data_IF_019159719474
#
_entry.id   IF_019159719474
#
_cell.length_a   1.000
_cell.length_b   1.000
_cell.length_c   1.000
_cell.angle_alpha   90.00
_cell.angle_beta   90.00
_cell.angle_gamma   90.00
#
_symmetry.space_group_name_H-M   'P 1'
#
loop_
_entity.id
_entity.type
_entity.pdbx_description
1 polymer ?
#
# COMPACT_ATOMS: atom_id res chain seq x y z
N UNK A 1 7.44 -47.51 7.64
CA UNK A 1 8.45 -47.00 8.49
C UNK A 1 8.89 -45.83 8.55
N UNK A 2 8.85 -45.00 7.94
CA UNK A 2 7.59 -44.38 7.49
C UNK A 2 8.33 -42.58 7.23
N UNK A 3 9.18 -42.87 5.56
CA UNK A 3 9.40 -41.05 5.10
C UNK A 3 8.20 -40.38 5.20
N UNK A 4 7.03 -40.71 5.13
CA UNK A 4 5.54 -39.95 5.18
C UNK A 4 5.15 -39.72 6.73
N UNK A 5 5.81 -40.43 7.46
CA UNK A 5 5.33 -40.10 9.08
C UNK A 5 6.25 -38.83 9.39
N UNK A 6 7.48 -39.12 9.22
CA UNK A 6 8.60 -38.14 9.46
C UNK A 6 8.47 -37.17 9.12
N UNK A 7 7.88 -36.93 7.83
CA UNK A 7 8.19 -35.10 7.06
C UNK A 7 6.34 -34.76 7.43
N UNK A 8 5.40 -35.80 7.68
CA UNK A 8 4.13 -34.91 8.61
C UNK A 8 4.72 -35.05 10.23
N UNK A 9 5.50 -35.14 10.81
CA UNK A 9 5.75 -34.73 12.31
C UNK A 9 6.78 -33.45 12.04
N UNK A 10 7.26 -33.25 11.03
CA UNK A 10 8.36 -32.15 10.76
C UNK A 10 7.26 -30.84 10.46
N UNK A 11 6.59 -31.26 9.19
CA UNK A 11 5.40 -29.92 9.21
C UNK A 11 4.91 -29.59 10.06
N UNK A 12 4.37 -30.83 11.41
CA UNK A 12 3.37 -30.15 12.50
C UNK A 12 4.44 -29.41 13.50
N UNK A 13 5.62 -29.97 13.47
CA UNK A 13 6.58 -29.08 14.41
C UNK A 13 6.94 -28.11 13.75
N UNK A 14 7.30 -27.90 12.65
CA UNK A 14 7.60 -26.04 12.09
C UNK A 14 6.28 -25.45 12.43
N UNK A 15 4.90 -25.59 11.95
CA UNK A 15 3.74 -24.82 12.58
C UNK A 15 3.46 -24.79 13.49
N UNK A 16 3.94 -25.75 14.31
CA UNK A 16 3.81 -24.67 16.08
C UNK A 16 4.82 -23.96 16.63
N UNK A 17 6.05 -24.16 15.72
CA UNK A 17 6.63 -22.65 16.33
C UNK A 17 6.60 -21.38 15.42
N UNK A 18 6.42 -21.51 14.00
CA UNK A 18 6.44 -20.44 13.15
C UNK A 18 4.69 -19.51 12.86
N UNK A 19 4.06 -20.52 13.20
CA UNK A 19 3.08 -19.78 13.12
C UNK A 19 2.80 -18.83 14.63
N UNK A 20 2.96 -19.00 15.67
CA UNK A 20 2.77 -18.41 16.67
C UNK A 20 3.61 -16.84 16.46
N UNK A 21 5.02 -17.20 16.04
CA UNK A 21 5.93 -15.94 15.65
C UNK A 21 4.97 -15.29 14.73
N UNK A 22 4.67 -15.31 14.01
CA UNK A 22 3.90 -14.78 13.26
C UNK A 22 2.46 -13.93 13.18
N UNK A 23 1.74 -14.23 14.12
CA UNK A 23 0.26 -13.70 15.18
C UNK A 23 1.37 -13.43 15.96
N UNK A 24 2.15 -13.28 16.69
CA UNK A 24 2.87 -12.19 17.52
C UNK A 24 3.15 -10.80 16.66
N UNK A 25 3.77 -11.23 15.34
CA UNK A 25 4.41 -9.86 14.78
C UNK A 25 3.42 -9.03 14.04
N UNK A 26 1.80 -10.05 13.53
CA UNK A 26 0.85 -9.76 13.21
C UNK A 26 0.22 -8.03 14.49
N UNK A 27 0.18 -9.39 15.35
CA UNK A 27 -0.14 -7.97 16.47
C UNK A 27 0.39 -6.99 16.96
N UNK A 28 1.78 -7.31 16.78
CA UNK A 28 2.63 -5.85 17.28
C UNK A 28 2.18 -4.84 15.27
N UNK A 29 2.29 -5.37 14.66
CA UNK A 29 1.91 -4.70 13.03
C UNK A 29 0.37 -4.17 13.38
N UNK A 30 -0.49 -4.42 13.39
CA UNK A 30 -2.09 -4.01 14.43
C UNK A 30 -1.84 -2.82 15.34
N UNK A 31 -1.17 -2.81 16.27
CA UNK A 31 -1.09 -2.19 17.37
C UNK A 31 -0.42 -1.10 16.44
N UNK A 32 0.80 -1.23 15.84
CA UNK A 32 1.38 -0.09 15.42
C UNK A 32 0.91 0.93 14.39
N UNK A 33 -0.23 -0.13 13.92
CA UNK A 33 -0.58 0.68 12.39
C UNK A 33 -2.39 1.40 13.66
N UNK A 34 -2.52 0.68 14.45
CA UNK A 34 -3.62 1.80 15.20
C UNK A 34 -3.41 2.60 15.47
N UNK A 35 -2.03 2.77 16.01
CA UNK A 35 -1.55 4.22 16.47
C UNK A 35 -1.19 5.07 15.69
N UNK A 36 -0.93 4.71 14.79
CA UNK A 36 -0.86 5.70 13.59
C UNK A 36 -2.11 6.22 12.99
N UNK A 37 -3.34 5.13 12.98
CA UNK A 37 -4.33 5.94 12.74
C UNK A 37 -5.17 6.99 13.58
N UNK A 38 -4.43 6.57 15.25
CA UNK A 38 -5.20 7.74 16.44
C UNK A 38 -4.20 9.12 16.26
N UNK A 39 -3.03 8.85 16.13
CA UNK A 39 -1.66 9.96 16.06
C UNK A 39 -2.52 11.30 14.36
N UNK A 40 -2.63 10.21 13.41
CA UNK A 40 -3.41 11.10 12.56
C UNK A 40 -4.89 11.24 12.28
N UNK A 41 -5.44 10.85 13.36
CA UNK A 41 -7.04 11.75 13.56
C UNK A 41 -6.74 12.91 14.56
N UNK A 42 -5.91 12.57 15.66
CA UNK A 42 -5.52 13.80 16.07
C UNK A 42 -4.97 15.18 15.51
N UNK A 43 -4.52 14.80 14.01
CA UNK A 43 -4.03 16.16 13.51
C UNK A 43 -5.07 17.07 13.56
N UNK A 44 -4.83 18.21 13.43
CA UNK A 44 -5.64 19.14 12.86
C UNK A 44 -5.96 19.59 11.45
N UNK A 45 -5.08 19.43 10.47
CA UNK A 45 -4.63 19.23 9.03
C UNK A 45 -5.07 18.32 8.55
N UNK A 46 -6.67 18.61 7.89
CA UNK A 46 -7.26 17.43 7.05
C UNK A 46 -7.15 17.65 5.25
N UNK A 47 -5.83 17.23 5.06
CA UNK A 47 -5.88 17.11 3.64
C UNK A 47 -5.81 16.00 2.69
N UNK A 48 -6.11 16.02 1.41
CA UNK A 48 -5.83 14.42 0.73
C UNK A 48 -4.55 13.96 1.09
N UNK A 49 -3.48 14.18 1.39
CA UNK A 49 -2.57 13.06 1.23
C UNK A 49 -2.54 12.28 2.91
N UNK A 50 -3.31 13.23 4.06
CA UNK A 50 -3.75 12.65 5.27
C UNK A 50 -4.53 11.84 5.35
N UNK A 51 -5.75 11.87 4.53
CA UNK A 51 -6.92 11.22 4.25
C UNK A 51 -6.22 10.22 3.11
N UNK A 52 -5.58 9.85 2.00
CA UNK A 52 -4.81 8.68 1.29
C UNK A 52 -3.78 8.14 2.63
N UNK A 53 -2.85 8.78 3.88
CA UNK A 53 -2.29 8.00 4.71
C UNK A 53 -3.03 7.26 5.13
N UNK A 54 -4.29 8.07 5.93
CA UNK A 54 -4.93 7.20 6.83
C UNK A 54 -5.88 6.10 5.92
N UNK A 55 -6.50 6.40 4.78
CA UNK A 55 -7.23 4.56 4.79
C UNK A 55 -5.70 3.74 4.26
N UNK A 56 -4.82 4.09 3.81
CA UNK A 56 -3.58 3.22 3.47
C UNK A 56 -3.42 2.39 5.20
N UNK A 57 -3.19 3.04 6.15
CA UNK A 57 -3.12 2.39 7.39
C UNK A 57 -4.02 1.63 7.83
N UNK A 58 -5.12 1.73 7.46
CA UNK A 58 -6.09 0.94 7.90
C UNK A 58 -6.34 -0.29 7.16
N UNK A 59 -6.21 -0.10 5.31
CA UNK A 59 -5.77 -1.11 4.78
C UNK A 59 -4.69 -2.13 5.58
N UNK A 60 -3.53 -1.60 5.78
CA UNK A 60 -2.36 -2.17 6.35
C UNK A 60 -3.06 -3.46 7.78
N UNK A 61 -3.47 -2.43 8.24
CA UNK A 61 -3.85 -2.93 9.89
C UNK A 61 -5.48 -3.94 9.82
N UNK A 62 -5.87 -3.66 8.23
CA UNK A 62 -7.12 -4.77 8.22
C UNK A 62 -6.32 -6.21 7.88
N UNK A 63 -5.35 -6.02 6.73
CA UNK A 63 -4.65 -6.84 6.07
C UNK A 63 -4.16 -7.53 7.07
N UNK A 64 -3.60 -7.10 8.08
CA UNK A 64 -2.88 -8.04 9.03
C UNK A 64 -3.29 -8.65 10.11
N UNK A 65 -4.44 -8.24 10.27
CA UNK A 65 -5.59 -9.02 11.24
C UNK A 65 -6.08 -10.33 10.02
N UNK A 66 -6.56 -10.18 9.69
CA UNK A 66 -7.07 -10.92 8.05
C UNK A 66 -6.10 -12.12 8.14
N UNK A 67 -4.90 -11.62 7.88
CA UNK A 67 -3.51 -12.91 7.68
C UNK A 67 -3.20 -13.31 8.96
N UNK A 68 -3.42 -12.80 10.29
CA UNK A 68 -3.15 -13.74 11.47
C UNK A 68 -4.76 -14.28 11.51
N UNK A 69 -6.06 -14.13 11.00
CA UNK A 69 -7.03 -15.20 11.08
C UNK A 69 -6.87 -16.34 9.89
N UNK A 70 -6.24 -15.95 8.81
CA UNK A 70 -6.52 -16.82 8.04
C UNK A 70 -4.84 -18.03 8.61
N UNK A 71 -3.93 -17.68 9.11
CA UNK A 71 -2.69 -18.58 9.51
C UNK A 71 -3.22 -19.15 10.95
N UNK A 72 -3.98 -18.74 11.42
CA UNK A 72 -5.17 -19.56 12.54
C UNK A 72 -6.17 -20.47 12.01
N UNK A 73 -6.56 -20.17 11.04
CA UNK A 73 -7.78 -21.25 10.74
C UNK A 73 -7.69 -22.12 9.55
N UNK A 74 -7.05 -20.97 8.43
CA UNK A 74 -6.41 -22.21 7.50
C UNK A 74 -5.12 -23.21 7.70
N UNK A 75 -4.66 -22.54 8.94
CA UNK A 75 -2.82 -23.15 8.75
C UNK A 75 -2.61 -23.81 10.40
N UNK A 76 -3.06 -23.56 11.17
CA UNK A 76 -2.76 -23.95 12.42
C UNK A 76 -3.59 -24.84 13.07
N UNK A 77 -4.82 -24.55 13.00
CA UNK A 77 -5.87 -25.18 13.63
C UNK A 77 -5.96 -26.73 12.30
N UNK A 78 -6.34 -26.88 11.45
CA UNK A 78 -6.39 -27.77 10.98
C UNK A 78 -4.61 -28.75 10.89
N UNK A 79 -3.32 -28.12 10.93
CA UNK A 79 -2.49 -28.84 11.36
C UNK A 79 -1.93 -29.78 12.45
N UNK A 80 -2.28 -28.94 13.74
CA UNK A 80 -2.02 -28.78 14.99
C UNK A 80 -2.86 -29.52 15.71
N UNK A 81 -3.85 -28.85 15.83
CA UNK A 81 -5.39 -29.54 16.60
C UNK A 81 -6.40 -30.46 15.23
N UNK A 82 -5.62 -30.46 14.28
CA UNK A 82 -7.02 -32.01 13.18
C UNK A 82 -8.11 -31.63 13.05
N UNK A 83 -8.45 -30.24 13.39
CA UNK A 83 -9.96 -30.11 13.04
C UNK A 83 -10.22 -29.61 11.93
N UNK A 84 -10.91 -30.00 11.19
CA UNK A 84 -11.76 -29.74 9.95
C UNK A 84 -12.15 -28.13 9.78
N UNK A 85 -11.36 -27.15 9.26
CA UNK A 85 -11.61 -26.29 8.89
C UNK A 85 -13.41 -25.64 8.16
N UNK A 86 -14.35 -24.87 7.92
CA UNK A 86 -15.29 -24.77 6.78
C UNK A 86 -14.69 -24.23 5.68
N UNK A 87 -14.29 -24.88 4.35
CA UNK A 87 -13.99 -24.48 3.39
C UNK A 87 -14.79 -23.28 2.89
N UNK A 88 -15.93 -22.73 2.69
CA UNK A 88 -16.34 -21.71 1.86
C UNK A 88 -15.63 -20.24 3.27
N UNK A 89 -15.41 -20.43 4.48
CA UNK A 89 -14.80 -19.54 5.22
C UNK A 89 -13.13 -19.26 5.37
N UNK A 90 -12.54 -20.28 5.09
CA UNK A 90 -11.47 -20.36 4.35
C UNK A 90 -11.05 -19.86 3.43
N UNK A 91 -11.82 -20.15 2.00
CA UNK A 91 -11.78 -19.62 1.11
C UNK A 91 -12.30 -18.10 0.94
N UNK A 92 -13.41 -17.45 1.48
CA UNK A 92 -13.25 -16.34 2.26
C UNK A 92 -12.26 -15.54 2.82
N UNK A 93 -11.79 -15.86 3.49
CA UNK A 93 -10.44 -15.76 3.91
C UNK A 93 -9.50 -15.69 3.35
N UNK A 94 -8.74 -15.91 2.11
CA UNK A 94 -7.86 -16.10 1.09
C UNK A 94 -8.39 -15.23 0.24
N UNK A 95 -9.67 -15.07 0.13
CA UNK A 95 -10.43 -13.64 -0.72
C UNK A 95 -9.75 -12.12 -0.27
N UNK A 96 -10.26 -12.08 0.87
CA UNK A 96 -10.07 -11.11 1.89
C UNK A 96 -8.23 -10.86 2.18
N UNK A 97 -7.67 -11.99 2.24
CA UNK A 97 -6.05 -11.61 2.16
C UNK A 97 -5.63 -10.93 1.09
N UNK A 98 -5.95 -11.94 -0.10
CA UNK A 98 -5.70 -11.34 -1.61
C UNK A 98 -6.14 -10.18 -1.89
N UNK A 99 -7.15 -9.84 -1.69
CA UNK A 99 -7.71 -8.51 -2.14
C UNK A 99 -7.32 -7.21 -0.89
N UNK A 100 -6.95 -7.33 0.05
CA UNK A 100 -6.30 -6.54 1.32
C UNK A 100 -4.90 -6.40 0.34
N UNK A 101 -4.61 -7.61 -0.36
CA UNK A 101 -3.04 -7.01 -0.87
C UNK A 101 -3.03 -6.19 -2.06
N UNK A 102 -4.80 -6.45 -2.88
CA UNK A 102 -4.75 -5.64 -4.20
C UNK A 102 -4.68 -4.34 -3.39
N UNK A 103 -5.79 -4.17 -2.60
CA UNK A 103 -5.93 -2.73 -1.87
C UNK A 103 -4.72 -1.91 -1.46
N UNK A 104 -4.08 -2.59 -0.80
CA UNK A 104 -2.99 -1.87 -0.22
C UNK A 104 -2.12 -1.33 -0.71
N UNK A 105 -1.65 -1.90 -2.19
CA UNK A 105 -1.04 -1.80 -3.56
C UNK A 105 -1.79 -0.86 -4.64
N UNK A 106 -2.86 -0.98 -4.68
CA UNK A 106 -3.86 0.54 -5.09
C UNK A 106 -3.54 1.42 -4.29
N UNK A 107 -3.35 1.92 -3.19
CA UNK A 107 -3.17 2.88 -2.41
C UNK A 107 -1.99 3.20 -2.34
N UNK A 108 -0.91 2.67 -2.41
CA UNK A 108 0.23 3.70 -3.13
C UNK A 108 0.40 3.76 -4.02
N UNK A 109 -0.09 2.75 -5.44
CA UNK A 109 -0.46 3.93 -6.26
C UNK A 109 -1.29 4.94 -6.63
N UNK A 110 -2.22 5.40 -6.04
CA UNK A 110 -3.10 6.72 -5.59
C UNK A 110 -1.88 7.60 -4.36
N UNK A 111 -1.00 7.46 -3.80
CA UNK A 111 -0.08 8.06 -2.85
C UNK A 111 1.03 9.09 -4.42
N UNK A 112 1.31 7.89 -4.63
CA UNK A 112 2.05 8.00 -5.76
C UNK A 112 1.81 8.98 -6.78
N UNK A 113 0.19 8.74 -7.68
CA UNK A 113 0.04 9.76 -8.29
C UNK A 113 -0.86 10.83 -7.47
N UNK A 114 -1.15 11.16 -6.26
CA UNK A 114 -1.20 12.21 -5.78
C UNK A 114 0.17 13.16 -5.37
N UNK A 115 1.00 12.29 -5.34
CA UNK A 115 2.45 13.19 -5.10
C UNK A 115 3.18 13.78 -6.67
N UNK A 116 3.05 13.03 -7.56
CA UNK A 116 3.47 13.76 -8.71
C UNK A 116 2.27 14.92 -9.55
N UNK A 117 0.95 14.84 -8.86
CA UNK A 117 -0.05 15.97 -9.17
C UNK A 117 0.58 16.63 -8.37
N UNK A 118 0.56 17.19 -7.19
CA UNK A 118 1.17 17.36 -6.17
C UNK A 118 1.67 18.64 -6.61
N UNK A 119 2.96 18.07 -7.06
CA UNK A 119 4.44 18.76 -7.69
C UNK A 119 4.00 19.57 -9.35
N UNK A 120 3.21 18.75 -10.14
CA UNK A 120 3.11 19.54 -11.03
C UNK A 120 2.18 20.53 -11.18
N UNK A 121 0.76 20.64 -10.21
CA UNK A 121 -0.06 21.01 -10.19
C UNK A 121 -0.40 22.05 -8.87
N UNK A 122 0.52 22.67 -8.47
CA UNK A 122 0.39 22.96 -7.05
C UNK A 122 -0.76 23.88 -6.79
N UNK A 123 -1.61 24.15 -7.69
CA UNK A 123 -2.85 25.27 -7.38
C UNK A 123 -3.72 25.12 -7.48
N UNK A 124 -4.46 23.05 -7.26
CA UNK A 124 -5.22 22.89 -7.60
C UNK A 124 -6.14 23.02 -5.72
N UNK A 125 -7.62 23.27 -6.36
CA UNK A 125 -8.76 23.25 -4.90
C UNK A 125 -8.54 21.91 -3.97
N UNK A 126 -7.58 22.58 -3.02
CA UNK A 126 -7.78 21.26 -1.64
C UNK A 126 -8.71 20.98 -1.61
N UNK A 127 -10.04 21.11 -1.36
CA UNK A 127 -11.13 20.55 -1.27
C UNK A 127 -11.98 19.65 -2.21
N UNK A 128 -11.51 20.24 -3.44
CA UNK A 128 -11.65 18.84 -4.40
C UNK A 128 -10.99 18.16 -4.08
N UNK A 129 -9.58 18.61 -4.17
CA UNK A 129 -8.31 17.14 -3.80
C UNK A 129 -8.48 16.10 -2.79
N UNK A 130 -9.30 16.59 -1.80
CA UNK A 130 -9.58 15.75 -0.71
C UNK A 130 -10.75 15.17 -1.27
N UNK A 131 -11.82 15.78 -1.64
CA UNK A 131 -13.36 14.44 -2.18
C UNK A 131 -12.83 13.59 -2.89
N UNK A 132 -12.55 13.97 -4.12
CA UNK A 132 -11.83 13.01 -5.33
C UNK A 132 -10.62 11.91 -4.44
N UNK A 133 -10.07 12.23 -3.79
CA UNK A 133 -9.40 11.17 -2.77
C UNK A 133 -9.81 10.18 -1.83
N UNK A 134 -10.94 10.94 -0.92
CA UNK A 134 -11.85 9.86 -0.87
C UNK A 134 -12.78 9.20 -1.69
N UNK A 135 -12.90 9.76 -2.73
CA UNK A 135 -13.91 8.97 -3.61
C UNK A 135 -13.20 7.71 -3.92
N UNK A 136 -11.76 7.97 -4.25
CA UNK A 136 -10.71 6.78 -5.11
C UNK A 136 -10.23 6.03 -3.80
N UNK A 137 -10.43 6.45 -2.54
CA UNK A 137 -10.22 5.33 -1.20
C UNK A 137 -11.03 4.33 -1.28
N UNK A 138 -12.49 4.91 -1.34
CA UNK A 138 -13.73 4.38 -1.05
C UNK A 138 -13.94 2.86 -1.97
N UNK A 139 -13.48 3.57 -3.44
CA UNK A 139 -12.93 2.20 -4.94
C UNK A 139 -12.37 1.61 -4.92
N UNK A 140 -11.46 1.79 -4.29
CA UNK A 140 -9.98 0.78 -3.93
C UNK A 140 -10.10 -0.06 -3.24
N UNK A 141 -11.04 0.60 -1.88
CA UNK A 141 -11.17 -1.09 -1.07
C UNK A 141 -12.49 -2.05 -1.61
N UNK A 142 -13.44 -1.25 -2.06
CA UNK A 142 -14.64 -2.18 -2.96
C UNK A 142 -13.98 -3.14 -3.83
N UNK A 143 -13.27 -2.18 -4.45
CA UNK A 143 -13.55 -2.78 -6.28
C UNK A 143 -12.51 -4.35 -6.01
N UNK A 144 -11.46 -4.44 -5.30
CA UNK A 144 -10.91 -5.70 -5.30
C UNK A 144 -11.49 -6.66 -4.52
N UNK A 145 -12.35 -6.32 -3.74
CA UNK A 145 -13.01 -7.50 -2.90
C UNK A 145 -14.62 -7.50 -3.64
N UNK A 146 -15.12 -6.77 -4.40
CA UNK A 146 -16.01 -7.16 -5.32
C UNK A 146 -15.87 -8.09 -6.64
N UNK A 147 -14.80 -7.57 -6.98
CA UNK A 147 -14.82 -8.86 -8.19
C UNK A 147 -13.95 -9.98 -7.73
N UNK A 148 -13.10 -10.43 -6.88
CA UNK A 148 -12.54 -11.55 -6.22
C UNK A 148 -13.89 -12.50 -5.75
N UNK A 149 -14.86 -11.53 -4.99
CA UNK A 149 -15.98 -12.28 -4.70
C UNK A 149 -16.83 -12.80 -5.58
N UNK A 150 -16.99 -12.02 -6.66
CA UNK A 150 -17.70 -11.88 -7.68
C UNK A 150 -17.22 -13.25 -8.43
N UNK A 151 -16.28 -13.26 -8.95
CA UNK A 151 -15.74 -14.54 -9.27
C UNK A 151 -15.64 -15.54 -8.94
N UNK A 152 -15.26 -15.70 -7.38
CA UNK A 152 -15.24 -17.07 -6.60
C UNK A 152 -16.88 -17.51 -6.50
N UNK A 153 -17.98 -16.76 -6.84
CA UNK A 153 -19.22 -16.95 -6.97
C UNK A 153 -20.17 -17.12 -8.32
N UNK A 154 -19.46 -17.03 -9.14
CA UNK A 154 -19.25 -17.03 -10.65
C UNK A 154 -19.01 -17.94 -11.31
N UNK A 155 -18.43 -19.06 -10.33
CA UNK A 155 -17.46 -20.35 -11.44
C UNK A 155 -18.97 -21.73 -11.01
N UNK A 156 -20.08 -22.26 -12.01
CA UNK A 156 -20.09 -23.14 -11.47
C UNK A 156 -19.63 -24.19 -10.77
N UNK A 157 -19.73 -25.19 -10.08
CA UNK A 157 -19.02 -25.88 -9.28
C UNK A 157 -17.87 -25.83 -8.68
N UNK A 158 -17.46 -24.84 -8.79
CA UNK A 158 -16.04 -24.66 -7.70
C UNK A 158 -16.39 -23.41 -6.97
N UNK A 159 -15.77 -23.11 -5.71
CA UNK A 159 -16.01 -21.94 -5.42
C UNK A 159 -16.92 -21.16 -4.06
N UNK A 160 -17.67 -20.56 -4.24
CA UNK A 160 -18.87 -20.58 -3.39
C UNK A 160 -19.90 -21.42 -3.43
N UNK A 161 -20.03 -21.70 -5.00
CA UNK A 161 -21.12 -22.78 -5.44
C UNK A 161 -20.75 -24.04 -5.06
N UNK A 162 -19.63 -24.53 -4.75
CA UNK A 162 -18.95 -25.99 -4.14
C UNK A 162 -17.33 -25.55 -3.12
N UNK A 163 -17.55 -25.14 -2.34
CA UNK A 163 -16.59 -24.56 -1.39
C UNK A 163 -15.43 -25.84 -1.51
N UNK A 164 -15.48 -27.45 -1.27
CA UNK A 164 -14.80 -28.48 -1.70
C UNK A 164 -13.90 -28.19 -2.47
N UNK A 165 -14.14 -27.77 -3.49
CA UNK A 165 -13.20 -27.20 -4.91
C UNK A 165 -13.05 -26.24 -4.79
N UNK A 166 -11.55 -25.87 -4.79
CA UNK A 166 -11.22 -24.59 -4.79
C UNK A 166 -10.02 -24.37 -6.08
N UNK A 167 -10.62 -25.36 -6.49
CA UNK A 167 -9.54 -25.46 -7.81
C UNK A 167 -8.88 -24.53 -9.09
N UNK A 168 -10.00 -23.60 -8.78
CA UNK A 168 -9.84 -22.59 -9.59
C UNK A 168 -9.17 -21.16 -9.01
N UNK A 169 -8.40 -21.21 -7.71
CA UNK A 169 -7.74 -20.13 -6.97
C UNK A 169 -6.31 -20.88 -7.38
N UNK A 170 -6.59 -22.06 -7.27
CA UNK A 170 -4.85 -22.55 -7.35
C UNK A 170 -4.74 -23.08 -9.06
N UNK A 171 -5.69 -22.08 -9.87
CA UNK A 171 -5.22 -22.44 -11.45
C UNK A 171 -4.41 -21.42 -11.58
N UNK A 172 -3.47 -21.71 -12.85
CA UNK A 172 -2.41 -20.83 -13.43
C UNK A 172 -2.80 -19.46 -13.92
N UNK A 173 -4.74 -19.39 -14.31
CA UNK A 173 -4.99 -18.60 -15.02
C UNK A 173 -5.23 -17.38 -13.72
N UNK A 174 -5.65 -17.77 -12.41
CA UNK A 174 -5.97 -16.90 -11.36
C UNK A 174 -4.44 -16.14 -11.04
N UNK A 175 -4.01 -17.42 -10.70
CA UNK A 175 -2.18 -16.63 -10.17
C UNK A 175 -1.66 -15.31 -10.96
N UNK A 176 -1.28 -16.10 -12.12
CA UNK A 176 -0.96 -15.30 -13.39
C UNK A 176 -1.77 -13.74 -13.40
N UNK A 177 -3.13 -13.80 -13.40
CA UNK A 177 -3.44 -12.53 -13.73
C UNK A 177 -3.42 -11.82 -12.73
N UNK A 178 -3.79 -12.49 -11.32
CA UNK A 178 -3.22 -11.22 -9.92
C UNK A 178 -1.89 -11.21 -9.84
N UNK A 179 -0.86 -11.59 -9.94
CA UNK A 179 0.59 -11.55 -10.05
C UNK A 179 0.68 -10.52 -11.21
N UNK A 180 0.12 -10.73 -12.74
CA UNK A 180 0.35 -9.79 -13.49
C UNK A 180 -0.12 -8.39 -13.16
N UNK A 181 -1.14 -7.95 -12.64
CA UNK A 181 -1.94 -7.03 -12.00
C UNK A 181 -1.36 -6.16 -11.06
N UNK A 182 -0.58 -6.90 -9.89
CA UNK A 182 0.34 -6.50 -8.99
C UNK A 182 1.72 -5.71 -9.88
N UNK A 183 2.21 -6.65 -10.75
CA UNK A 183 3.33 -6.11 -11.04
C UNK A 183 3.08 -5.15 -11.91
N UNK A 184 2.19 -4.87 -12.96
CA UNK A 184 1.79 -3.59 -13.75
C UNK A 184 1.47 -2.57 -12.59
N UNK A 185 0.97 -2.32 -11.75
CA UNK A 185 0.79 -1.36 -10.74
C UNK A 185 1.78 -0.74 -10.33
N UNK A 186 2.93 -1.81 -9.92
CA UNK A 186 4.29 -1.64 -9.56
C UNK A 186 5.13 -0.93 -10.61
N UNK A 187 4.93 -1.45 -11.59
CA UNK A 187 5.24 -0.98 -13.09
C UNK A 187 5.32 0.85 -13.34
N UNK A 188 3.80 0.85 -12.68
CA UNK A 188 3.29 1.97 -13.15
C UNK A 188 3.59 3.44 -11.80
N UNK A 189 3.56 2.48 -10.49
CA UNK A 189 4.16 3.10 -9.37
C UNK A 189 5.49 4.13 -9.38
N UNK A 190 6.60 2.81 -10.13
CA UNK A 190 8.07 3.26 -10.58
C UNK A 190 8.08 4.26 -11.27
N UNK A 191 7.20 4.00 -12.63
CA UNK A 191 7.58 5.34 -13.45
C UNK A 191 6.75 6.72 -12.94
N UNK A 192 5.89 6.62 -12.30
CA UNK A 192 5.22 7.69 -11.00
C UNK A 192 6.55 8.15 -10.53
N UNK A 193 6.82 7.52 -9.90
CA UNK A 193 8.17 8.20 -9.42
C UNK A 193 9.58 8.78 -10.05
N UNK A 194 9.99 7.67 -10.61
CA UNK A 194 11.31 7.94 -11.84
C UNK A 194 10.49 9.64 -11.96
N UNK A 195 9.55 10.05 -12.76
CA UNK A 195 9.10 11.07 -13.51
C UNK A 195 9.29 12.07 -12.11
N UNK A 196 8.35 11.80 -10.74
CA UNK A 196 8.47 12.85 -9.62
C UNK A 196 9.98 13.35 -9.29
N UNK A 197 11.03 12.01 -8.91
CA UNK A 197 12.46 12.12 -9.21
C UNK A 197 13.36 13.18 -10.21
N UNK A 198 12.84 12.85 -11.35
CA UNK A 198 13.22 13.42 -12.87
C UNK A 198 12.80 15.08 -12.43
N UNK A 199 11.60 15.32 -11.95
CA UNK A 199 11.02 16.86 -12.11
C UNK A 199 12.02 17.70 -10.91
N UNK A 200 11.71 17.01 -10.14
CA UNK A 200 12.69 18.01 -8.39
C UNK A 200 13.98 18.14 -8.64
N UNK A 201 14.93 16.79 -9.77
CA UNK A 201 16.07 16.89 -9.78
C UNK A 201 15.90 18.03 -10.97
N UNK A 202 15.62 18.62 -11.84
CA UNK A 202 14.83 19.39 -13.13
C UNK A 202 15.26 20.75 -12.10
N UNK A 203 14.14 20.86 -11.44
CA UNK A 203 13.86 21.93 -10.05
C UNK A 203 15.37 22.38 -8.97
N UNK A 204 15.42 21.48 -8.70
CA UNK A 204 16.58 21.43 -8.02
C UNK A 204 18.07 22.35 -8.97
N UNK A 205 17.99 21.70 -9.87
CA UNK A 205 19.14 22.28 -10.93
C UNK A 205 18.85 24.27 -10.77
N UNK A 206 17.47 24.37 -11.42
CA UNK A 206 17.24 25.72 -11.22
C UNK A 206 17.45 26.64 -10.95
N UNK A 207 17.08 25.97 -9.34
CA UNK A 207 16.72 26.57 -7.74
C UNK A 207 18.41 27.19 -7.04
N UNK A 208 19.95 26.08 -7.48
CA UNK A 208 20.73 26.65 -7.11
C UNK A 208 21.24 27.42 -6.95
N UNK A 209 20.47 28.78 -7.81
CA UNK A 209 20.99 30.11 -8.35
C UNK A 209 20.77 31.00 -6.62
N UNK A 210 20.09 30.95 -5.84
CA UNK A 210 19.68 31.54 -4.89
C UNK A 210 20.02 30.72 -3.61
N UNK A 211 20.43 31.36 -2.28
CA UNK A 211 20.40 31.58 -0.79
C UNK A 211 19.24 30.98 0.26
N UNK A 212 18.09 31.32 -0.42
CA UNK A 212 16.57 31.24 0.13
C UNK A 212 15.89 29.86 -0.45
N UNK A 213 16.62 29.35 -2.16
CA UNK A 213 16.50 28.01 -2.58
C UNK A 213 17.45 26.84 -1.79
N UNK A 214 18.20 27.47 -1.19
CA UNK A 214 18.90 26.19 -0.61
C UNK A 214 18.45 25.24 0.48
N UNK A 215 18.17 26.42 1.59
CA UNK A 215 16.76 25.89 2.89
C UNK A 215 15.37 25.43 1.99
N UNK A 216 15.39 25.73 1.08
CA UNK A 216 13.85 24.99 0.53
C UNK A 216 14.53 23.41 -0.27
N UNK A 217 15.52 23.52 -1.00
CA UNK A 217 16.48 22.46 -1.17
C UNK A 217 16.74 20.88 -0.46
N UNK A 218 17.43 21.42 0.84
CA UNK A 218 17.16 20.46 2.16
C UNK A 218 15.81 19.74 2.65
N UNK A 219 15.15 20.61 2.60
CA UNK A 219 13.59 20.11 2.53
C UNK A 219 12.94 19.34 1.95
N UNK A 220 13.08 19.57 0.23
CA UNK A 220 12.96 18.70 -0.64
C UNK A 220 13.80 17.55 -0.81
N UNK A 221 15.28 17.60 -0.43
CA UNK A 221 15.60 16.13 0.00
C UNK A 221 15.39 15.26 0.95
N UNK A 222 14.77 15.55 1.91
CA UNK A 222 14.34 14.63 2.66
C UNK A 222 12.97 14.26 2.16
N UNK A 223 12.13 14.99 1.05
CA UNK A 223 11.14 14.57 0.40
C UNK A 223 11.54 12.98 -0.36
N UNK A 224 12.32 13.48 -0.75
CA UNK A 224 12.89 12.27 -2.20
C UNK A 224 13.72 11.15 -1.57
N UNK A 225 14.67 11.40 0.08
CA UNK A 225 14.97 10.03 0.40
C UNK A 225 13.31 9.58 1.30
N UNK A 226 12.26 9.77 1.95
CA UNK A 226 11.46 9.41 2.14
C UNK A 226 10.60 8.87 1.42
N UNK A 227 10.94 9.38 -0.05
CA UNK A 227 10.03 8.54 -1.48
C UNK A 227 10.73 7.77 -1.55
N UNK A 228 12.03 7.35 -1.66
CA UNK A 228 12.80 6.65 -2.07
C UNK A 228 12.96 5.12 -0.78
N UNK A 229 12.41 5.43 0.32
CA UNK A 229 12.66 4.60 1.54
C UNK A 229 11.08 4.18 1.61
N UNK A 230 10.05 4.38 1.07
CA UNK A 230 8.68 4.37 0.41
C UNK A 230 8.85 3.57 -0.70
N UNK A 231 9.24 3.93 -1.94
CA UNK A 231 9.50 2.67 -3.19
C UNK A 231 10.77 1.10 -2.63
N UNK A 232 11.47 1.50 -1.79
CA UNK A 232 12.73 0.47 -1.12
C UNK A 232 11.64 -0.16 -0.51
N UNK A 233 10.86 -0.03 0.07
CA UNK A 233 9.99 -1.37 0.88
C UNK A 233 8.94 -1.30 0.44
N UNK A 234 8.34 -0.66 -0.57
CA UNK A 234 7.70 -1.26 -1.60
C UNK A 234 7.73 -2.25 -2.24
N UNK A 235 9.02 -2.26 -3.23
CA UNK A 235 9.68 -3.29 -3.82
C UNK A 235 9.89 -4.50 -3.24
N UNK A 236 10.84 -4.59 -1.66
CA UNK A 236 11.25 -5.52 -0.78
C UNK A 236 10.38 -6.22 -0.10
N UNK A 237 8.96 -5.63 -0.06
CA UNK A 237 7.73 -6.31 0.67
C UNK A 237 6.85 -6.87 0.04
N UNK A 238 6.94 -6.72 -1.71
CA UNK A 238 6.04 -7.14 -1.83
C UNK A 238 6.25 -7.65 -3.65
N UNK A 239 7.75 -7.37 -4.03
CA UNK A 239 8.04 -8.14 -5.22
C UNK A 239 8.22 -9.57 -4.87
N UNK A 240 9.10 -10.27 -4.05
CA UNK A 240 9.05 -11.44 -3.36
C UNK A 240 7.98 -12.34 -3.34
N UNK A 241 7.13 -11.65 -2.86
CA UNK A 241 5.59 -12.13 -2.81
C UNK A 241 4.77 -12.02 -3.87
N UNK A 242 5.08 -11.61 -4.91
CA UNK A 242 4.24 -11.44 -6.07
C UNK A 242 5.12 -12.50 -6.66
N UNK A 243 5.83 -12.67 -7.01
CA UNK A 243 6.71 -13.56 -8.01
C UNK A 243 6.73 -15.33 -7.21
N UNK A 244 6.57 -14.93 -5.71
CA UNK A 244 6.34 -16.32 -5.36
C UNK A 244 4.68 -16.86 -4.98
N UNK A 245 3.74 -16.17 -5.26
CA UNK A 245 2.68 -16.53 -5.93
C UNK A 245 2.06 -17.01 -7.11
N UNK A 246 2.94 -16.58 -8.32
CA UNK A 246 2.84 -16.84 -9.17
C UNK A 246 3.57 -18.05 -9.91
N UNK A 247 4.54 -18.76 -9.04
CA UNK A 247 5.41 -19.65 -9.25
C UNK A 247 4.79 -20.91 -8.72
N UNK A 248 3.91 -20.98 -7.68
CA UNK A 248 3.25 -21.65 -7.05
C UNK A 248 2.35 -22.75 -7.29
N UNK A 249 1.74 -22.62 -8.96
CA UNK A 249 1.07 -23.11 -9.53
C UNK A 249 0.75 -24.46 -9.54
N UNK A 250 -0.40 -25.09 -9.65
CA UNK A 250 -0.57 -26.88 -9.61
C UNK A 250 0.04 -27.12 -10.63
N UNK A 251 -0.11 -26.41 -11.75
CA UNK A 251 0.63 -27.28 -13.10
C UNK A 251 1.70 -26.67 -13.83
N UNK A 252 2.38 -25.92 -12.58
CA UNK A 252 3.84 -25.58 -12.55
C UNK A 252 4.95 -26.58 -12.27
N UNK A 253 5.14 -27.58 -13.46
CA UNK A 253 6.29 -28.48 -13.04
C UNK A 253 7.66 -28.01 -12.12
N UNK A 254 7.73 -26.75 -12.46
CA UNK A 254 9.10 -26.29 -11.31
C UNK A 254 8.51 -26.71 -10.12
N UNK A 255 8.07 -27.02 -9.52
CA UNK A 255 7.29 -26.66 -8.21
C UNK A 255 6.98 -28.47 -7.48
N UNK A 256 6.80 -29.48 -8.71
CA UNK A 256 6.03 -30.51 -8.45
C UNK A 256 7.11 -31.65 -8.09
N UNK A 257 8.61 -31.27 -8.04
CA UNK A 257 9.65 -32.07 -7.77
C UNK A 257 10.21 -31.15 -6.52
N UNK A 258 9.62 -29.92 -5.91
CA UNK A 258 10.59 -29.66 -4.67
C UNK A 258 10.17 -29.95 -3.24
N UNK A 259 10.93 -30.50 -2.83
CA UNK A 259 10.68 -30.72 -0.89
C UNK A 259 10.06 -29.86 -0.61
N UNK A 260 9.05 -29.78 0.16
CA UNK A 260 8.31 -29.06 1.08
C UNK A 260 9.02 -27.94 2.01
N UNK A 261 10.13 -28.29 2.41
CA UNK A 261 11.02 -27.53 3.13
C UNK A 261 11.27 -25.69 2.32
N UNK A 262 11.29 -26.47 1.32
CA UNK A 262 11.51 -24.76 0.17
C UNK A 262 10.70 -24.34 -0.11
N UNK A 263 9.07 -24.49 -0.32
CA UNK A 263 7.73 -24.05 -0.73
C UNK A 263 7.46 -23.64 0.74
N UNK A 264 8.09 -24.45 1.81
CA UNK A 264 7.35 -23.73 2.99
C UNK A 264 8.76 -22.35 3.32
N UNK A 265 9.39 -22.71 3.23
CA UNK A 265 10.89 -21.68 3.40
C UNK A 265 10.46 -20.32 2.93
N UNK A 266 9.79 -20.59 1.33
CA UNK A 266 9.80 -19.26 0.53
C UNK A 266 8.12 -18.75 1.10
N UNK A 267 7.37 -19.41 1.66
CA UNK A 267 6.14 -18.89 2.14
C UNK A 267 6.50 -17.94 3.45
N UNK A 268 7.42 -18.51 4.16
CA UNK A 268 7.87 -17.66 5.40
C UNK A 268 8.43 -16.33 5.15
N UNK A 269 9.51 -16.53 4.15
CA UNK A 269 9.90 -15.74 3.36
C UNK A 269 9.13 -14.57 3.09
N UNK A 270 7.93 -14.42 2.28
CA UNK A 270 6.79 -13.76 1.88
C UNK A 270 6.31 -13.66 2.84
N UNK A 271 5.77 -13.95 3.83
CA UNK A 271 4.88 -13.46 4.97
C UNK A 271 5.93 -12.80 5.91
N UNK A 272 7.35 -12.80 6.18
CA UNK A 272 8.17 -11.99 6.93
C UNK A 272 7.93 -10.54 5.77
N UNK A 273 7.91 -11.04 4.55
CA UNK A 273 8.14 -9.23 3.93
C UNK A 273 6.41 -8.86 3.79
N UNK A 274 5.74 -9.09 3.67
CA UNK A 274 4.87 -8.61 3.77
C UNK A 274 4.01 -7.85 5.52
N UNK A 275 4.55 -8.53 6.33
CA UNK A 275 4.30 -7.99 7.69
C UNK A 275 5.45 -7.01 8.59
N UNK A 276 6.70 -7.54 7.87
CA UNK A 276 7.34 -6.53 7.84
C UNK A 276 7.27 -4.70 7.36
N UNK A 277 6.68 -5.06 6.43
CA UNK A 277 6.21 -3.84 5.55
C UNK A 277 5.43 -3.50 6.47
N UNK A 278 4.11 -3.72 6.79
CA UNK A 278 3.20 -3.21 7.83
C UNK A 278 3.73 -2.43 8.82
N UNK A 279 4.83 -2.96 9.43
CA UNK A 279 5.33 -2.52 10.68
C UNK A 279 5.98 -1.35 10.15
N UNK A 280 6.82 -1.28 8.82
CA UNK A 280 7.74 -0.15 8.20
C UNK A 280 6.90 1.00 8.16
N UNK A 281 5.67 0.82 7.36
CA UNK A 281 4.96 1.90 7.12
C UNK A 281 4.38 2.87 8.32
N UNK A 282 4.35 2.45 9.77
CA UNK A 282 4.32 3.46 10.91
C UNK A 282 5.42 4.14 10.88
N UNK A 283 6.69 3.88 10.81
CA UNK A 283 7.89 4.39 10.91
C UNK A 283 8.44 5.50 10.01
N UNK A 284 8.12 4.82 8.61
CA UNK A 284 7.89 6.12 7.57
C UNK A 284 7.08 7.11 7.79
N UNK A 285 5.97 7.06 8.03
CA UNK A 285 4.87 7.88 8.39
C UNK A 285 5.07 8.85 9.76
N UNK A 286 6.12 8.30 10.73
CA UNK A 286 6.72 9.07 11.74
C UNK A 286 7.64 9.95 11.04
N UNK A 287 8.75 9.86 10.90
CA UNK A 287 9.68 10.35 9.88
C UNK A 287 9.64 10.91 8.82
N UNK A 288 8.11 11.24 8.22
CA UNK A 288 7.87 11.64 7.06
C UNK A 288 6.74 13.23 7.33
N UNK A 289 6.00 13.11 8.69
CA UNK A 289 5.34 13.47 8.71
C UNK A 289 5.05 14.44 10.36
N UNK A 290 6.08 15.37 10.24
CA UNK A 290 6.83 16.14 11.88
C UNK A 290 5.20 16.14 12.69
N UNK A 291 3.87 16.32 12.11
CA UNK A 291 2.92 16.60 12.85
C UNK A 291 2.48 15.05 13.60
N UNK A 292 2.86 13.87 13.07
CA UNK A 292 2.40 12.48 13.09
C UNK A 292 3.28 12.19 14.50
N UNK A 293 4.41 12.71 14.05
CA UNK A 293 6.21 12.45 15.37
C UNK A 293 5.41 12.81 16.82
N UNK A 294 4.93 14.25 16.12
CA UNK A 294 5.12 14.94 17.47
C UNK A 294 3.44 14.22 18.35
N UNK A 295 2.63 14.08 17.41
CA UNK A 295 1.39 13.34 18.33
C UNK A 295 1.78 11.61 19.06
N UNK A 296 2.82 10.95 17.89
CA UNK A 296 2.96 9.92 18.65
C UNK A 296 3.47 10.22 19.88
N UNK A 297 4.68 10.93 19.41
CA UNK A 297 5.70 10.99 21.01
C UNK A 297 4.81 11.43 22.04
N UNK A 298 3.80 11.92 21.99
CA UNK A 298 3.09 12.50 22.73
C UNK A 298 2.28 11.77 23.68
N UNK A 299 1.34 10.56 22.63
CA UNK A 299 0.67 9.83 23.02
C UNK A 299 1.76 8.43 23.40
N UNK A 300 3.22 8.43 23.35
CA UNK A 300 3.74 7.00 23.76
C UNK A 300 4.23 7.88 25.24
N UNK A 301 4.30 8.92 25.52
CA UNK A 301 4.27 9.64 26.38
C UNK A 301 3.65 9.67 27.60
N UNK A 302 2.03 9.95 26.89
CA UNK A 302 0.63 9.36 28.23
C UNK A 302 0.37 8.23 28.62
N UNK A 303 0.85 6.99 27.60
CA UNK A 303 0.24 5.94 28.29
C UNK A 303 1.95 5.20 28.18
N UNK A 304 2.88 5.04 28.37
CA UNK A 304 4.27 4.66 28.48
C UNK A 304 4.67 5.22 29.58
N UNK A 305 4.69 6.25 30.10
CA UNK A 305 4.97 7.23 31.39
C UNK A 305 4.19 6.41 32.86
N UNK A 306 2.72 5.84 32.26
CA UNK A 306 2.01 5.65 33.76
C UNK A 306 3.20 4.13 33.82
N UNK A 307 3.08 3.39 32.82
CA UNK A 307 4.19 1.99 32.84
C UNK A 307 4.82 1.89 33.62
N UNK A 308 6.20 2.74 32.59
CA UNK A 308 7.61 2.75 33.46
C UNK A 308 7.54 3.05 34.71
N UNK A 309 6.91 4.27 34.95
CA UNK A 309 6.33 4.53 36.78
C UNK A 309 6.17 3.06 37.91
N UNK A 310 5.25 2.32 36.61
CA UNK A 310 5.00 0.88 37.93
C UNK A 310 6.25 0.00 37.44
N UNK A 311 7.09 0.34 36.29
CA UNK A 311 8.09 -1.03 36.21
C UNK A 311 9.53 -0.18 36.84
N UNK A 312 9.43 0.94 37.47
CA UNK A 312 10.56 1.58 38.42
C UNK A 312 11.69 1.91 37.62
N UNK A 313 11.50 1.38 36.34
CA UNK A 313 13.06 2.79 35.39
C UNK A 313 12.74 3.77 34.94
N UNK A 314 13.23 4.67 35.45
CA UNK A 314 13.29 6.42 35.50
C UNK A 314 14.74 6.08 34.54
N UNK A 315 14.24 7.00 33.27
CA UNK A 315 15.52 6.99 32.32
C UNK A 315 16.35 8.48 32.51
N UNK A 316 16.02 9.03 33.76
CA UNK A 316 16.19 10.51 34.07
C UNK A 316 17.42 11.16 34.69
N UNK A 317 17.93 10.05 34.48
CA UNK A 317 19.51 10.80 35.13
C UNK A 317 20.77 11.58 34.78
N UNK A 318 20.77 11.01 33.05
CA UNK A 318 22.15 10.90 32.33
C UNK A 318 22.19 12.66 31.10
N UNK A 319 20.74 13.01 31.20
CA UNK A 319 21.05 14.15 30.25
C UNK A 319 20.48 15.84 30.64
N UNK A 320 21.07 15.75 32.19
CA UNK A 320 20.99 17.25 32.30
C UNK A 320 22.37 18.13 32.59
N UNK A 321 22.78 18.77 31.18
CA UNK A 321 23.94 19.83 30.84
C UNK A 321 23.53 20.69 31.68
N UNK A 322 23.31 20.68 33.04
CA UNK A 322 23.11 22.46 33.31
C UNK A 322 24.03 22.22 35.32
N UNK A 323 24.96 22.00 35.22
CA UNK A 323 25.73 22.17 36.33
C UNK A 323 27.26 22.72 35.85
N UNK A 324 27.37 23.88 35.48
CA UNK A 324 28.69 24.77 35.79
C UNK A 324 28.42 25.82 36.54
N UNK A 325 29.02 27.13 37.46
CA UNK A 325 28.27 27.70 37.89
C UNK A 325 28.74 29.12 37.77
N UNK A 326 27.61 29.96 38.30
CA UNK A 326 27.47 31.64 38.42
C UNK A 326 28.92 31.86 38.12
N UNK A 327 28.88 33.18 37.25
CA UNK A 327 29.86 34.52 37.66
C UNK A 327 29.13 35.94 37.28
N UNK A 328 28.88 36.60 38.08
CA UNK A 328 28.67 37.80 38.37
C UNK A 328 28.67 38.85 37.41
N UNK A 329 27.59 39.69 37.61
CA UNK A 329 27.36 41.49 37.60
C UNK A 329 28.68 41.80 37.29
N UNK A 330 29.37 42.81 36.24
CA UNK A 330 29.42 43.84 35.97
C UNK A 330 28.60 44.65 34.99
N UNK A 331 28.07 46.16 35.46
CA UNK A 331 27.45 47.41 35.27
C UNK A 331 28.49 47.92 34.19
N UNK A 332 28.14 48.51 33.40
CA UNK A 332 28.99 49.94 33.05
C UNK A 332 27.68 50.94 31.83
N UNK A 333 27.67 52.07 32.67
CA UNK A 333 27.56 53.34 31.89
C UNK A 333 27.87 54.18 30.52
N UNK A 334 26.90 54.37 29.03
CA UNK A 334 27.73 55.32 28.41
C UNK A 334 26.71 54.82 27.47
N UNK A 335 25.98 55.48 27.00
CA UNK A 335 26.22 57.47 26.27
C UNK A 335 26.23 57.61 25.01
N UNK A 336 25.90 58.27 24.24
CA UNK A 336 25.63 59.05 23.20
C UNK A 336 25.19 57.94 21.70
N UNK A 337 24.53 58.37 20.54
CA UNK A 337 24.00 59.68 20.42
C UNK A 337 22.91 59.08 19.17
N UNK A 338 22.14 60.25 18.97
CA UNK A 338 21.44 59.74 17.61
C UNK A 338 21.97 61.18 16.66
N UNK A 339 21.25 61.15 15.38
CA UNK A 339 20.72 62.20 14.78
C UNK A 339 19.64 61.34 13.61
N UNK A 340 18.41 61.80 13.95
CA UNK A 340 16.97 62.29 13.24
C UNK A 340 18.30 63.09 11.80
N UNK A 341 17.50 62.96 10.87
CA UNK A 341 15.90 63.93 10.41
C UNK A 341 15.86 63.39 9.05
N UNK A 342 14.45 63.29 8.81
CA UNK A 342 13.31 64.21 7.83
C UNK A 342 13.36 63.61 6.04
N UNK A 343 12.50 63.05 5.71
CA UNK A 343 11.72 63.78 5.04
C UNK A 343 10.05 63.10 4.69
N UNK A 344 8.72 63.50 5.25
CA UNK A 344 7.64 63.14 4.57
C UNK A 344 7.81 63.86 3.48
N UNK A 345 7.18 63.57 2.18
CA UNK A 345 6.95 64.17 1.28
C UNK A 345 5.77 63.07 0.03
N UNK A 346 4.72 63.40 -0.31
CA UNK A 346 4.26 62.93 -1.73
C UNK A 346 3.10 61.61 -1.77
N UNK A 347 1.84 62.04 -1.39
CA UNK A 347 0.62 61.54 -1.47
C UNK A 347 0.61 62.02 -3.08
N UNK A 348 -0.36 61.64 -3.67
CA UNK A 348 -1.23 62.12 -4.71
C UNK A 348 -0.27 61.91 -6.29
N UNK A 349 -1.12 60.71 -7.11
CA UNK A 349 -1.42 61.17 -7.79
C UNK A 349 -1.95 59.44 -8.82
N UNK A 350 -3.84 59.74 -8.69
CA UNK A 350 -4.27 58.84 -9.62
C UNK A 350 -4.44 59.54 -10.76
N UNK A 351 -4.36 58.74 -11.81
CA UNK A 351 -4.09 58.61 -13.37
C UNK A 351 -4.87 57.35 -14.00
N UNK A 352 -5.82 57.28 -14.47
CA UNK A 352 -6.53 56.36 -15.09
C UNK A 352 -5.82 55.75 -16.76
N UNK A 353 -5.52 54.78 -16.73
CA UNK A 353 -5.29 53.80 -18.03
C UNK A 353 -6.21 52.32 -18.05
N UNK A 354 -7.14 53.24 -18.75
CA UNK A 354 -8.19 51.43 -19.86
C UNK A 354 -7.30 50.74 -20.32
N UNK A 355 -7.68 49.95 -20.83
CA UNK A 355 -6.96 48.44 -22.19
C UNK A 355 -7.98 47.58 -21.80
N UNK A 356 -8.94 47.53 -22.48
CA UNK A 356 -9.37 46.55 -23.00
C UNK A 356 -9.03 45.32 -23.56
N UNK A 357 -9.91 44.27 -23.97
CA UNK A 357 -9.00 42.91 -24.12
C UNK A 357 -8.99 42.48 -25.82
N UNK A 358 -7.32 42.06 -25.78
CA UNK A 358 -7.50 41.84 -27.50
C UNK A 358 -8.32 40.13 -28.10
N UNK A 359 -9.79 41.29 -28.70
CA UNK A 359 -10.74 39.69 -29.54
C UNK A 359 -9.86 39.31 -30.78
N UNK A 360 -9.11 38.13 -31.04
CA UNK A 360 -8.92 37.31 -32.23
C UNK A 360 -9.93 36.76 -32.82
N UNK A 361 -10.59 37.28 -34.07
CA UNK A 361 -11.63 36.72 -34.92
C UNK A 361 -11.86 37.24 -36.24
N UNK A 362 -11.22 36.27 -37.07
CA UNK A 362 -11.33 36.51 -38.67
C UNK A 362 -11.35 34.88 -39.14
N UNK A 363 -12.43 34.24 -39.95
CA UNK A 363 -12.90 34.26 -40.71
C UNK A 363 -11.66 33.67 -41.84
N UNK A 364 -12.38 33.13 -42.81
CA UNK A 364 -13.26 32.26 -43.64
C UNK A 364 -12.42 31.16 -44.55
N UNK A 365 -13.42 30.43 -45.00
CA UNK A 365 -14.26 30.25 -45.83
C UNK A 365 -14.57 28.59 -46.64
N UNK A 366 -16.00 28.03 -47.02
CA UNK A 366 -16.07 27.11 -47.45
C UNK A 366 -15.46 26.30 -47.78
N UNK A 367 -16.42 24.92 -48.29
CA UNK A 367 -17.84 24.38 -48.35
C UNK A 367 -17.81 23.06 -48.16
N UNK A 368 -19.29 23.03 -47.77
CA UNK A 368 -20.19 22.46 -48.94
C UNK A 368 -20.78 20.97 -49.35
N UNK A 369 -21.65 20.06 -48.81
CA UNK A 369 -21.72 18.82 -49.36
C UNK A 369 -21.91 17.92 -48.57
N UNK A 370 -23.09 17.38 -47.92
CA UNK A 370 -23.76 17.03 -48.45
C UNK A 370 -24.14 15.42 -49.09
N UNK A 371 -23.60 14.04 -48.24
CA UNK A 371 -25.26 13.65 -48.96
C UNK A 371 -25.18 11.56 -47.75
N UNK A 372 -25.67 11.30 -47.14
CA UNK A 372 -26.72 10.08 -47.66
C UNK A 372 -25.74 9.22 -46.64
N UNK A 373 -26.68 7.92 -45.83
CA UNK A 373 -27.20 6.98 -45.43
C UNK A 373 -26.10 5.63 -45.68
N UNK A 374 -25.99 4.62 -45.32
CA UNK A 374 -25.62 3.35 -45.57
C UNK A 374 -25.59 2.81 -44.70
N UNK A 375 -26.81 1.87 -44.36
CA UNK A 375 -27.04 0.54 -43.40
C UNK A 375 -26.18 -0.61 -43.99
N UNK A 376 -25.41 -1.14 -43.61
CA UNK A 376 -24.64 -2.64 -44.03
C UNK A 376 -24.61 -3.73 -43.26
N UNK A 377 -25.87 -4.37 -43.37
CA UNK A 377 -25.87 -5.82 -42.50
C UNK A 377 -24.96 -7.20 -43.32
N UNK A 378 -24.28 -7.96 -42.60
CA UNK A 378 -23.48 -8.49 -43.04
C UNK A 378 -23.09 -9.81 -42.46
N UNK A 379 -24.23 -10.96 -42.50
CA UNK A 379 -24.11 -12.50 -42.18
C UNK A 379 -23.00 -12.93 -40.74
N UNK A 380 -23.51 -13.59 -40.28
CA UNK A 380 -23.65 -15.21 -39.51
C UNK A 380 -22.98 -15.76 -40.41
N UNK A 381 -22.30 -16.62 -39.98
CA UNK A 381 -21.90 -17.92 -40.80
C UNK A 381 -21.22 -19.13 -39.39
N UNK A 382 -23.03 -19.88 -39.24
CA UNK A 382 -22.63 -20.95 -38.94
C UNK A 382 -21.81 -22.21 -39.61
N UNK A 383 -20.89 -23.11 -38.77
CA UNK A 383 -20.57 -24.30 -39.67
C UNK A 383 -20.77 -25.23 -38.41
N UNK A 384 -21.85 -26.14 -38.92
CA UNK A 384 -21.81 -27.39 -38.34
C UNK A 384 -21.24 -28.28 -38.82
N UNK A 385 -20.82 -29.45 -38.54
CA UNK A 385 -20.40 -30.76 -38.70
C UNK A 385 -20.85 -31.87 -37.50
N UNK A 386 -21.66 -33.03 -37.69
CA UNK A 386 -22.29 -33.69 -36.96
C UNK A 386 -21.44 -35.03 -37.24
N UNK A 387 -20.67 -35.70 -35.79
CA UNK A 387 -21.17 -36.49 -35.64
C UNK A 387 -20.11 -37.88 -36.28
N UNK A 388 -19.68 -39.54 -36.24
CA UNK A 388 -20.59 -40.14 -34.71
C UNK A 388 -19.70 -40.82 -33.68
N UNK A 389 -19.55 -41.53 -32.72
CA UNK A 389 -19.62 -42.87 -32.46
C UNK A 389 -17.63 -43.75 -31.80
N UNK A 390 -17.70 -44.24 -30.89
CA UNK A 390 -18.32 -45.06 -29.99
C UNK A 390 -17.45 -45.88 -29.14
N UNK A 391 -17.88 -45.99 -27.88
CA UNK A 391 -18.07 -47.01 -27.09
C UNK A 391 -17.07 -47.52 -26.17
N UNK A 392 -16.84 -47.55 -24.73
CA UNK A 392 -16.58 -48.70 -24.00
C UNK A 392 -16.66 -48.13 -22.47
N UNK A 393 -17.37 -48.88 -21.93
CA UNK A 393 -16.94 -49.11 -20.20
C UNK A 393 -15.91 -49.45 -19.57
N UNK A 394 -15.52 -49.82 -18.94
CA UNK A 394 -14.68 -49.91 -17.55
C UNK A 394 -14.24 -49.46 -16.63
N UNK A 395 -15.11 -49.38 -15.11
CA UNK A 395 -15.42 -49.69 -14.23
C UNK A 395 -13.89 -50.15 -13.30
N UNK A 396 -13.59 -49.57 -12.24
CA UNK A 396 -13.34 -49.57 -11.07
C UNK A 396 -11.36 -49.63 -11.17
N UNK A 397 -10.95 -48.60 -10.16
CA UNK A 397 -10.36 -48.80 -9.39
C UNK A 397 -10.17 -47.17 -8.19
N UNK A 398 -10.84 -47.49 -6.77
CA UNK A 398 -10.66 -46.68 -5.93
C UNK A 398 -9.30 -46.54 -5.24
N UNK A 399 -8.66 -45.45 -5.40
CA UNK A 399 -7.82 -44.57 -4.16
C UNK A 399 -7.65 -43.36 -4.70
N UNK A 400 -7.97 -42.60 -3.99
CA UNK A 400 -7.72 -41.12 -3.66
C UNK A 400 -7.45 -40.59 -3.04
N UNK A 401 -6.10 -40.54 -2.47
CA UNK A 401 -5.40 -40.29 -1.34
C UNK A 401 -6.15 -38.86 -0.97
N UNK A 402 -6.52 -38.03 -0.62
CA UNK A 402 -6.73 -36.82 0.12
C UNK A 402 -5.43 -36.57 0.61
N UNK A 403 -4.86 -35.66 -0.49
CA UNK A 403 -3.54 -34.82 0.19
C UNK A 403 -2.91 -33.75 -0.52
N UNK A 404 -3.93 -32.68 -0.82
CA UNK A 404 -3.75 -31.82 -1.48
C UNK A 404 -3.93 -30.63 -1.02
N UNK A 405 -3.30 -30.50 0.48
CA UNK A 405 -3.86 -29.68 1.78
C UNK A 405 -2.61 -28.57 1.05
N UNK A 406 -3.07 -27.16 1.27
CA UNK A 406 -3.16 -25.62 1.68
C UNK A 406 -2.06 -25.45 1.86
N UNK A 407 -1.20 -24.93 0.44
CA UNK A 407 0.11 -23.73 0.93
C UNK A 407 -0.76 -22.36 0.80
#
# INVERSE_FOLDING_TARGET
MDENEDLTDYRVHMYKIVIPIFLVVSGFAVIANALVILALRMTKVRNATVTLILSLTVADMWTSSIVAISLLYNSYLPMVKGTYPNPCFSLALEMLRTGGLITSTLHLLLISIHHYIGIVRPYTDKRKMRNVATALCITVWLAPLIVLFGLASSISGQGFHNCMDVRFYHSRLFRVAVSSLLIAIFVFIIFCYTKLLLLLRAQANHWKASRSAQKRVSRENRTLWTTILICSSVFIGWAPATIHFTITCDTCDLLKEQQFRVLFLFSCVQLSFILGKSLMNPLIYSLRIPEVDMQLKSLMHKYVRPIWKLCGCNPRKDLDPKAAPSRSRIVAEGVLERPSSSDDQFRHMATAAHLSPVRVSMMGTVGAGVTEAGVTTIQTVTVHHDTPLQESEKLLDVDFSSNTQYV
#
